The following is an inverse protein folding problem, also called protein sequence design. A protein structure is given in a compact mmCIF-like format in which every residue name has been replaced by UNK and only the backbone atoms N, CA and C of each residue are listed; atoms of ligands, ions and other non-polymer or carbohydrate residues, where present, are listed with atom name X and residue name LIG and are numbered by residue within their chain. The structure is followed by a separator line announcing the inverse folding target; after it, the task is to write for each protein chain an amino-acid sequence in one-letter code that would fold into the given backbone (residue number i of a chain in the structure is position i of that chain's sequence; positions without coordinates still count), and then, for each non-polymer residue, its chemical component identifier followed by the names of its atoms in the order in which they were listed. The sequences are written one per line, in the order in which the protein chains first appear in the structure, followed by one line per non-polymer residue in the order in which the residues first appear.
data_IF_585688438368
#
_entry.id   IF_585688438368
#
_cell.length_a   1.000
_cell.length_b   1.000
_cell.length_c   1.000
_cell.angle_alpha   90.00
_cell.angle_beta   90.00
_cell.angle_gamma   90.00
#
_symmetry.space_group_name_H-M   'P 1'
#
loop_
_entity.id
_entity.type
_entity.pdbx_description
1 polymer ?
#
# COMPACT_ATOMS: atom_id res chain seq x y z
N UNK A 1 -17.64 -42.41 51.83
CA UNK A 1 -19.13 -42.52 51.09
C UNK A 1 -19.86 -42.28 52.33
N UNK A 2 -20.89 -41.03 51.41
CA UNK A 2 -22.00 -40.52 51.93
C UNK A 2 -23.04 -40.75 51.78
N UNK A 3 -23.21 -41.53 52.69
CA UNK A 3 -24.71 -42.44 52.88
C UNK A 3 -26.05 -41.34 53.08
N UNK A 4 -26.68 -41.03 52.17
CA UNK A 4 -28.28 -40.69 51.83
C UNK A 4 -29.13 -40.97 52.67
N UNK A 5 -29.99 -40.51 53.36
CA UNK A 5 -31.00 -41.22 53.98
C UNK A 5 -31.94 -40.99 52.63
N UNK A 6 -33.56 -42.50 53.45
CA UNK A 6 -34.35 -42.18 52.03
C UNK A 6 -35.46 -41.04 52.87
N UNK A 7 -35.36 -39.82 51.80
CA UNK A 7 -35.99 -38.84 52.51
C UNK A 7 -35.00 -37.49 52.18
N UNK A 8 -34.15 -37.22 52.25
CA UNK A 8 -33.34 -36.14 51.91
C UNK A 8 -32.82 -35.69 50.63
N UNK A 9 -33.27 -34.23 49.85
CA UNK A 9 -33.44 -34.02 48.52
C UNK A 9 -31.85 -34.08 48.39
N UNK A 10 -30.92 -34.08 47.92
CA UNK A 10 -29.86 -33.39 47.79
C UNK A 10 -29.41 -33.28 46.48
N UNK A 11 -29.34 -31.63 45.88
CA UNK A 11 -29.50 -30.85 45.16
C UNK A 11 -28.19 -30.32 44.69
N UNK A 12 -27.42 -30.95 43.75
CA UNK A 12 -26.04 -30.10 43.62
C UNK A 12 -26.61 -28.80 42.82
N UNK A 13 -26.17 -27.86 43.30
CA UNK A 13 -26.49 -26.26 42.52
C UNK A 13 -25.18 -25.95 42.19
N UNK A 14 -25.13 -26.35 40.90
CA UNK A 14 -24.15 -25.95 39.87
C UNK A 14 -24.21 -23.97 39.08
N UNK A 15 -23.40 -24.00 39.71
CA UNK A 15 -23.15 -21.79 39.24
C UNK A 15 -22.26 -22.35 38.22
N UNK A 16 -22.36 -21.76 37.39
CA UNK A 16 -21.52 -21.64 36.16
C UNK A 16 -20.64 -19.97 36.35
N UNK A 17 -19.78 -19.94 36.31
CA UNK A 17 -18.40 -18.69 36.34
C UNK A 17 -18.17 -18.04 35.08
N UNK A 18 -18.56 -18.62 34.22
CA UNK A 18 -18.57 -19.03 32.61
C UNK A 18 -18.17 -17.30 31.70
N UNK A 19 -18.55 -16.38 32.61
CA UNK A 19 -19.19 -15.08 32.48
C UNK A 19 -18.15 -14.39 33.54
N UNK A 20 -17.82 -14.81 34.36
CA UNK A 20 -16.81 -13.40 35.40
C UNK A 20 -16.11 -12.97 35.02
N UNK A 21 -15.04 -13.44 34.21
CA UNK A 21 -14.04 -13.12 33.61
C UNK A 21 -14.37 -11.66 32.57
N UNK A 22 -15.67 -11.80 31.72
CA UNK A 22 -15.85 -10.88 31.09
C UNK A 22 -16.41 -9.68 32.25
N UNK A 23 -17.18 -9.77 33.27
CA UNK A 23 -17.09 -8.65 33.86
C UNK A 23 -16.62 -8.11 34.71
N UNK A 24 -15.00 -8.60 35.37
CA UNK A 24 -14.26 -8.20 35.63
C UNK A 24 -13.91 -7.22 34.59
N UNK A 25 -13.23 -7.52 33.49
CA UNK A 25 -12.72 -7.08 32.07
C UNK A 25 -13.41 -5.54 32.16
N UNK A 26 -15.06 -6.01 31.84
CA UNK A 26 -15.77 -4.29 31.85
C UNK A 26 -15.38 -3.32 32.90
N UNK A 27 -15.42 -3.79 34.29
CA UNK A 27 -14.81 -2.84 35.94
C UNK A 27 -13.86 -2.27 34.97
N UNK A 28 -12.44 -2.59 34.63
CA UNK A 28 -11.37 -2.32 34.14
C UNK A 28 -11.53 -0.90 33.23
N UNK A 29 -12.68 -0.95 32.61
CA UNK A 29 -12.95 0.17 31.75
C UNK A 29 -12.97 1.38 32.69
N UNK A 30 -14.00 1.35 33.65
CA UNK A 30 -14.24 2.48 34.29
C UNK A 30 -12.80 2.81 35.14
N UNK A 31 -12.03 2.27 35.43
CA UNK A 31 -10.36 2.66 36.09
C UNK A 31 -9.77 3.10 34.81
N UNK A 32 -9.70 2.91 33.66
CA UNK A 32 -9.07 3.19 32.37
C UNK A 32 -9.68 4.46 32.19
N UNK A 33 -10.87 4.62 31.88
CA UNK A 33 -11.76 6.07 31.94
C UNK A 33 -11.41 7.15 32.41
N UNK A 34 -10.80 6.55 33.90
CA UNK A 34 -10.76 7.75 35.17
C UNK A 34 -9.36 8.14 34.64
N UNK A 35 -8.81 7.23 34.27
CA UNK A 35 -6.98 7.26 34.04
C UNK A 35 -6.99 8.10 32.89
N UNK A 36 -8.39 8.57 31.82
CA UNK A 36 -7.51 9.03 31.00
C UNK A 36 -6.85 8.20 29.94
N UNK A 37 -6.81 6.77 30.20
CA UNK A 37 -5.72 6.04 29.06
C UNK A 37 -6.27 4.78 28.79
N UNK A 38 -6.19 4.37 27.09
CA UNK A 38 -6.72 3.24 26.96
C UNK A 38 -6.60 2.17 27.94
N UNK A 39 -7.40 1.15 27.75
CA UNK A 39 -7.58 -0.09 28.59
C UNK A 39 -6.32 -1.06 28.40
N UNK A 40 -6.28 -1.30 26.90
CA UNK A 40 -4.65 -1.91 26.26
C UNK A 40 -3.57 -1.38 26.82
N UNK A 41 -3.06 -0.08 26.70
CA UNK A 41 -2.45 0.71 27.20
C UNK A 41 -2.08 0.40 28.97
N UNK A 42 -3.15 0.39 29.75
CA UNK A 42 -3.22 0.69 31.35
C UNK A 42 -3.02 -1.04 31.40
N UNK A 43 -3.47 -1.75 30.90
CA UNK A 43 -3.29 -3.24 31.07
C UNK A 43 -2.49 -4.02 30.55
N UNK A 44 -1.55 -3.46 29.70
CA UNK A 44 -0.53 -4.01 28.91
C UNK A 44 -1.09 -5.75 28.26
N UNK A 45 -2.32 -5.52 28.42
CA UNK A 45 -2.77 -7.14 27.71
C UNK A 45 -4.46 -6.48 27.04
N UNK A 46 -4.70 -7.41 25.81
CA UNK A 46 -5.79 -7.05 24.88
C UNK A 46 -6.82 -7.93 25.80
N UNK A 47 -7.94 -7.50 26.59
CA UNK A 47 -9.17 -8.62 27.31
C UNK A 47 -9.96 -8.60 26.10
N UNK A 48 -10.41 -9.59 26.26
CA UNK A 48 -11.51 -10.43 25.76
C UNK A 48 -12.44 -9.64 25.52
N UNK A 49 -13.19 -9.60 24.49
CA UNK A 49 -14.18 -8.24 24.17
C UNK A 49 -13.86 -6.67 23.38
N UNK A 50 -12.73 -6.01 23.35
CA UNK A 50 -12.07 -5.60 22.77
C UNK A 50 -11.63 -5.19 21.62
N UNK A 51 -11.09 -3.90 20.94
CA UNK A 51 -11.00 -4.33 19.31
C UNK A 51 -9.67 -4.43 19.56
N UNK A 52 -9.21 -5.05 18.13
CA UNK A 52 -8.34 -5.97 18.24
C UNK A 52 -7.08 -4.86 18.00
N UNK A 53 -7.14 -4.04 16.96
CA UNK A 53 -6.27 -2.99 16.92
C UNK A 53 -6.27 -1.41 18.15
N UNK A 54 -7.04 -1.30 18.67
CA UNK A 54 -7.09 -0.25 19.87
C UNK A 54 -6.48 1.26 18.83
N UNK A 55 -6.60 1.21 17.39
CA UNK A 55 -5.73 2.53 17.05
C UNK A 55 -7.00 3.41 17.16
N UNK A 56 -8.19 3.55 17.25
CA UNK A 56 -8.72 4.99 17.86
C UNK A 56 -8.91 5.21 19.40
N UNK A 57 -8.42 4.20 20.24
CA UNK A 57 -8.32 4.39 21.41
C UNK A 57 -6.79 5.05 21.61
N UNK A 58 -5.94 4.57 21.13
CA UNK A 58 -4.60 5.23 20.82
C UNK A 58 -4.44 6.75 20.40
N UNK A 59 -5.31 6.74 19.29
CA UNK A 59 -5.08 8.28 18.61
C UNK A 59 -6.22 9.09 19.76
N UNK A 60 -7.17 9.19 20.34
CA UNK A 60 -7.65 9.83 21.23
C UNK A 60 -7.00 10.17 22.29
N UNK A 61 -5.83 9.19 22.83
CA UNK A 61 -5.15 9.23 23.81
C UNK A 61 -3.64 10.18 23.77
N UNK A 62 -3.41 9.99 22.25
CA UNK A 62 -2.48 11.13 22.03
C UNK A 62 -2.67 12.23 21.21
N UNK A 63 -4.02 12.38 21.27
CA UNK A 63 -4.58 14.35 21.48
C UNK A 63 -4.84 14.56 23.06
N UNK A 64 -5.28 13.89 23.49
CA UNK A 64 -5.01 14.23 25.04
C UNK A 64 -3.92 14.72 25.47
N UNK A 65 -2.87 13.71 25.20
CA UNK A 65 -1.22 13.97 25.34
C UNK A 65 -1.01 15.25 25.17
N UNK A 66 -1.04 15.60 23.75
CA UNK A 66 -1.07 16.64 23.00
C UNK A 66 -1.63 17.96 23.75
N UNK A 67 -2.63 17.60 24.13
CA UNK A 67 -3.35 18.98 25.13
C UNK A 67 -3.13 19.59 26.34
N UNK A 68 -2.56 18.11 27.29
CA UNK A 68 -1.71 18.10 28.06
C UNK A 68 -0.41 19.36 28.11
N UNK A 69 0.12 18.47 26.95
CA UNK A 69 1.60 19.15 27.03
C UNK A 69 1.15 20.53 26.69
N UNK A 70 0.33 20.92 25.51
CA UNK A 70 0.06 22.27 24.98
C UNK A 70 -0.56 23.33 26.40
N UNK A 71 -1.47 22.95 26.78
CA UNK A 71 -2.36 23.59 27.85
C UNK A 71 -1.85 23.61 29.47
N UNK A 72 -1.18 22.97 29.47
CA UNK A 72 -0.79 22.19 31.23
C UNK A 72 0.67 22.59 31.37
N UNK A 73 1.28 21.95 30.47
CA UNK A 73 2.53 21.54 30.84
C UNK A 73 4.03 22.89 30.20
N UNK A 74 3.10 22.85 29.09
CA UNK A 74 4.17 24.34 28.38
C UNK A 74 4.01 25.68 29.40
N UNK A 75 2.85 25.87 29.69
CA UNK A 75 2.52 27.40 30.66
C UNK A 75 3.54 27.75 31.98
N UNK A 76 3.78 26.04 32.15
CA UNK A 76 4.45 25.63 33.44
C UNK A 76 5.92 25.88 33.18
N UNK A 77 5.96 25.26 31.92
CA UNK A 77 7.82 25.21 31.96
C UNK A 77 8.10 26.77 31.46
N UNK A 78 7.14 27.12 30.23
CA UNK A 78 7.40 28.86 30.46
C UNK A 78 7.67 29.77 31.48
N UNK A 79 6.67 29.60 32.71
CA UNK A 79 6.43 29.78 34.14
C UNK A 79 8.03 29.71 34.40
N UNK A 80 8.41 28.72 34.48
CA UNK A 80 9.47 28.43 35.64
C UNK A 80 10.89 28.57 34.61
N UNK A 81 11.09 28.91 33.04
CA UNK A 81 12.39 29.52 32.38
C UNK A 81 12.16 30.94 32.59
N UNK A 82 10.95 31.67 32.76
CA UNK A 82 11.15 32.73 32.69
C UNK A 82 11.43 33.23 34.63
N UNK A 83 11.44 32.49 35.68
CA UNK A 83 11.96 32.48 36.62
C UNK A 83 13.37 32.11 36.88
N UNK A 84 13.95 31.24 36.35
CA UNK A 84 15.38 30.96 36.09
C UNK A 84 16.04 32.03 35.41
N UNK A 85 15.25 32.24 34.32
CA UNK A 85 16.39 33.34 33.80
C UNK A 85 16.45 34.80 34.26
N UNK A 86 15.76 35.60 34.80
CA UNK A 86 15.51 36.20 36.00
C UNK A 86 16.35 36.21 37.13
N UNK A 87 16.63 34.97 37.88
CA UNK A 87 17.00 34.53 38.81
C UNK A 87 18.90 34.30 38.38
N UNK A 88 18.92 33.51 37.43
CA UNK A 88 19.96 33.15 37.49
C UNK A 88 20.87 33.95 36.10
N UNK A 89 20.37 34.47 35.81
CA UNK A 89 20.79 35.30 33.90
C UNK A 89 20.73 36.69 34.27
N UNK A 90 20.01 37.39 34.86
CA UNK A 90 19.30 38.99 35.14
C UNK A 90 19.30 39.48 33.55
N UNK A 91 19.13 38.07 32.65
CA UNK A 91 18.17 39.15 31.37
C UNK A 91 16.79 38.18 31.03
N UNK A 92 15.66 38.97 30.11
CA UNK A 92 14.97 38.13 29.55
C UNK A 92 15.24 37.62 27.92
N UNK A 93 15.49 36.14 27.91
CA UNK A 93 15.27 35.50 26.79
C UNK A 93 14.13 35.55 26.19
N UNK A 94 14.21 35.26 24.84
CA UNK A 94 12.84 34.37 24.38
C UNK A 94 12.88 33.32 24.54
N UNK A 95 13.00 32.61 25.23
CA UNK A 95 12.66 31.22 24.92
C UNK A 95 11.58 30.75 24.55
N UNK A 96 11.40 29.13 24.09
CA UNK A 96 10.43 28.85 23.32
C UNK A 96 10.25 26.99 23.98
N UNK A 97 9.44 26.50 24.65
CA UNK A 97 9.51 25.57 24.62
C UNK A 97 8.67 24.20 23.78
N UNK A 98 9.42 23.41 23.55
CA UNK A 98 9.07 22.83 22.09
C UNK A 98 9.47 21.42 22.54
N UNK A 99 8.27 20.50 23.00
CA UNK A 99 7.98 18.95 23.26
C UNK A 99 8.53 17.69 22.09
N UNK A 100 9.38 17.31 22.36
CA UNK A 100 9.38 16.04 20.86
C UNK A 100 7.95 15.61 20.75
N UNK A 101 7.80 15.11 19.45
CA UNK A 101 6.19 14.48 18.66
C UNK A 101 6.26 13.25 19.40
N UNK A 102 4.86 13.77 20.30
CA UNK A 102 3.99 12.43 20.69
C UNK A 102 3.53 11.40 19.97
N UNK A 103 3.57 11.40 18.53
CA UNK A 103 3.17 10.77 17.52
C UNK A 103 4.49 11.02 16.72
N UNK A 104 5.05 9.32 16.31
CA UNK A 104 5.86 9.24 15.19
C UNK A 104 5.27 8.74 13.97
N UNK A 105 4.72 9.08 13.32
CA UNK A 105 4.19 8.43 12.38
C UNK A 105 5.00 7.31 11.59
N UNK A 106 4.43 6.24 11.71
CA UNK A 106 5.06 4.89 10.91
C UNK A 106 5.70 5.16 9.28
N UNK A 107 6.90 4.19 9.25
CA UNK A 107 7.23 4.71 7.81
C UNK A 107 6.21 4.53 6.43
N UNK A 108 5.38 4.19 7.06
CA UNK A 108 4.12 3.70 6.18
C UNK A 108 3.30 4.90 5.82
N UNK A 109 3.07 5.38 6.79
CA UNK A 109 1.51 6.85 6.92
C UNK A 109 2.71 7.77 6.84
N UNK A 110 4.59 7.95 6.60
CA UNK A 110 4.93 8.78 6.11
C UNK A 110 5.42 8.74 4.39
N UNK A 111 5.51 7.60 3.71
CA UNK A 111 5.22 6.96 2.41
C UNK A 111 4.30 7.59 2.22
N UNK A 112 3.12 7.27 2.57
CA UNK A 112 1.81 7.60 2.09
C UNK A 112 1.69 9.33 1.79
N UNK A 113 1.98 10.07 3.69
CA UNK A 113 1.93 11.52 3.14
C UNK A 113 3.17 11.58 2.06
N UNK A 114 4.21 11.45 1.54
CA UNK A 114 5.15 11.81 0.28
C UNK A 114 4.42 11.62 -0.73
N UNK A 115 3.76 10.59 -1.07
CA UNK A 115 2.70 10.25 -2.13
C UNK A 115 2.47 11.26 -2.25
N UNK A 116 1.25 11.35 -1.58
CA UNK A 116 -0.11 12.79 -1.28
C UNK A 116 1.00 14.11 -1.86
N UNK A 117 2.09 14.52 -1.31
CA UNK A 117 2.66 15.76 -1.36
C UNK A 117 3.56 15.49 -3.07
N UNK A 118 3.84 14.51 -3.44
CA UNK A 118 4.08 14.34 -4.97
C UNK A 118 2.68 14.94 -5.66
N UNK A 119 1.63 13.91 -5.66
CA UNK A 119 0.39 14.03 -6.11
C UNK A 119 -0.14 15.55 -6.27
N UNK A 120 -0.12 15.98 -5.11
CA UNK A 120 0.05 17.97 -4.96
C UNK A 120 1.01 18.30 -5.58
N UNK A 121 2.22 18.37 -5.91
CA UNK A 121 3.17 19.31 -6.77
C UNK A 121 2.15 18.87 -8.20
N UNK A 122 2.21 17.79 -8.96
CA UNK A 122 1.81 17.26 -9.80
C UNK A 122 0.93 18.37 -10.40
N UNK A 123 -0.40 18.45 -9.26
CA UNK A 123 -1.32 19.21 -9.86
C UNK A 123 -1.04 20.79 -9.73
N UNK A 124 -0.10 21.12 -8.83
CA UNK A 124 0.07 22.84 -8.55
C UNK A 124 1.01 23.00 -10.36
N UNK A 125 2.01 22.26 -9.82
CA UNK A 125 2.64 22.18 -11.34
C UNK A 125 1.94 22.46 -12.78
N UNK A 126 1.03 21.68 -12.85
CA UNK A 126 -0.11 21.57 -13.96
C UNK A 126 -1.25 22.94 -13.96
N UNK A 127 -1.33 23.54 -12.58
CA UNK A 127 -1.85 24.47 -12.70
C UNK A 127 -1.27 25.90 -12.61
N UNK A 128 0.06 25.84 -13.12
CA UNK A 128 0.85 26.70 -13.05
C UNK A 128 0.78 27.98 -11.71
N UNK A 129 0.99 27.16 -10.67
CA UNK A 129 0.68 28.00 -9.25
C UNK A 129 2.16 28.01 -8.57
N UNK A 130 2.80 26.66 -9.14
CA UNK A 130 4.40 26.51 -8.32
C UNK A 130 5.22 26.13 -10.02
N UNK A 131 6.46 26.49 -10.01
CA UNK A 131 7.11 25.65 -10.70
C UNK A 131 7.75 24.61 -10.20
N UNK A 132 8.26 24.04 -11.55
CA UNK A 132 9.09 22.27 -11.12
C UNK A 132 9.92 22.84 -10.27
N UNK A 133 11.09 23.87 -10.34
CA UNK A 133 12.37 24.16 -9.14
C UNK A 133 11.77 24.79 -8.14
N UNK A 134 10.89 25.46 -7.66
CA UNK A 134 10.32 25.42 -6.49
C UNK A 134 9.78 24.19 -5.94
N UNK A 135 9.17 22.87 -6.35
CA UNK A 135 8.41 22.09 -5.83
C UNK A 135 10.01 21.16 -5.47
N UNK A 136 11.01 21.20 -6.55
CA UNK A 136 12.31 20.52 -6.30
C UNK A 136 13.30 21.01 -4.61
N UNK A 137 12.78 22.50 -4.46
CA UNK A 137 13.24 23.49 -3.68
C UNK A 137 12.47 23.29 -2.23
N UNK A 138 11.32 22.75 -2.28
CA UNK A 138 10.55 22.12 -1.58
C UNK A 138 11.27 21.13 -0.84
N UNK A 139 11.03 19.99 -1.89
CA UNK A 139 11.37 18.57 -1.54
C UNK A 139 12.83 18.50 -0.69
N UNK A 140 13.99 19.67 -1.19
CA UNK A 140 15.00 19.70 -0.49
C UNK A 140 15.03 19.96 1.23
N UNK A 141 14.48 20.98 1.27
CA UNK A 141 13.93 21.58 2.34
C UNK A 141 13.53 21.00 3.68
N UNK A 142 12.08 19.66 3.00
CA UNK A 142 11.96 18.69 4.08
C UNK A 142 12.64 17.86 4.64
N UNK A 143 12.79 17.88 5.81
CA UNK A 143 13.60 16.85 6.76
C UNK A 143 13.16 15.26 6.47
N UNK A 144 12.14 14.84 5.66
CA UNK A 144 11.88 13.61 5.60
C UNK A 144 11.49 13.35 4.48
N UNK A 145 12.23 13.97 3.09
CA UNK A 145 11.82 13.87 1.85
C UNK A 145 12.80 12.78 1.61
N UNK A 146 13.74 12.85 2.08
CA UNK A 146 15.10 11.95 1.45
C UNK A 146 15.76 12.31 0.52
N UNK A 147 15.36 13.24 -0.08
CA UNK A 147 16.18 14.34 -1.49
C UNK A 147 16.74 15.04 -0.59
N UNK A 148 17.29 15.67 0.89
CA UNK A 148 17.98 16.45 0.93
C UNK A 148 19.42 17.19 0.66
N UNK A 149 19.74 15.95 -0.16
CA UNK A 149 20.55 15.93 -0.90
C UNK A 149 21.42 15.95 -2.41
N UNK A 150 19.90 16.62 -2.84
CA UNK A 150 19.93 17.28 -4.48
C UNK A 150 20.17 18.71 -4.61
N UNK A 151 21.06 18.56 -5.81
CA UNK A 151 21.52 20.14 -6.20
C UNK A 151 19.87 20.98 -6.11
N UNK A 152 20.02 22.25 -5.76
CA UNK A 152 19.05 23.23 -6.16
C UNK A 152 18.35 23.08 -7.66
N UNK A 153 19.72 23.15 -8.91
CA UNK A 153 19.04 23.24 -10.08
C UNK A 153 18.81 21.65 -10.59
N UNK A 154 18.04 21.68 -11.36
CA UNK A 154 17.77 20.50 -12.24
C UNK A 154 18.85 20.06 -12.97
N UNK A 155 19.26 19.46 -12.87
CA UNK A 155 20.97 19.35 -14.20
C UNK A 155 20.25 18.93 -14.98
N UNK A 156 20.24 20.28 -16.42
CA UNK A 156 19.88 20.46 -17.59
C UNK A 156 21.37 19.31 -18.20
N UNK A 157 19.96 18.60 -18.62
CA UNK A 157 20.84 18.04 -19.84
C UNK A 157 21.40 18.66 -21.10
N UNK A 158 22.57 18.97 -21.45
CA UNK A 158 22.41 19.42 -22.71
C UNK A 158 22.35 18.70 -23.73
N UNK A 159 22.27 17.93 -23.91
CA UNK A 159 21.58 16.89 -25.02
C UNK A 159 19.95 17.26 -25.96
N UNK A 160 19.22 17.81 -25.01
CA UNK A 160 18.20 18.25 -25.25
C UNK A 160 18.33 20.09 -26.25
N UNK A 161 19.24 20.59 -26.03
CA UNK A 161 18.76 21.69 -27.05
C UNK A 161 19.74 21.38 -28.05
N UNK A 162 20.36 20.56 -28.39
CA UNK A 162 21.46 20.91 -30.01
C UNK A 162 19.85 20.52 -30.78
N UNK A 163 19.09 19.60 -30.84
CA UNK A 163 17.87 18.95 -31.30
C UNK A 163 16.74 20.54 -31.74
N UNK A 164 16.39 21.40 -31.23
CA UNK A 164 15.36 21.93 -31.27
C UNK A 164 15.44 23.15 -32.14
N UNK A 165 16.36 23.57 -32.89
CA UNK A 165 16.73 24.87 -33.61
C UNK A 165 16.89 24.90 -35.28
N UNK A 166 16.87 23.63 -35.21
CA UNK A 166 17.30 23.87 -36.78
C UNK A 166 16.34 23.77 -38.20
N UNK A 167 14.96 22.70 -37.81
CA UNK A 167 13.29 22.80 -38.52
C UNK A 167 12.47 22.97 -38.28
N UNK A 168 12.19 24.72 -37.99
CA UNK A 168 10.89 24.90 -37.98
C UNK A 168 9.72 24.80 -38.64
N UNK A 169 10.08 24.10 -40.04
CA UNK A 169 9.18 24.00 -41.10
C UNK A 169 8.41 22.43 -40.32
N UNK A 170 9.60 21.42 -40.02
CA UNK A 170 9.35 19.76 -40.05
C UNK A 170 8.85 19.22 -38.99
N UNK A 171 8.89 20.22 -37.77
CA UNK A 171 8.61 19.60 -36.30
C UNK A 171 6.92 19.86 -36.31
N UNK A 172 6.41 20.95 -36.63
CA UNK A 172 5.04 21.28 -36.56
C UNK A 172 4.14 20.29 -37.53
N UNK A 173 4.72 19.25 -38.20
CA UNK A 173 4.07 18.52 -39.28
C UNK A 173 3.84 17.12 -38.81
N UNK A 174 4.94 16.78 -38.03
CA UNK A 174 5.27 15.68 -37.22
C UNK A 174 4.46 15.19 -35.39
N UNK A 175 4.37 16.70 -35.31
CA UNK A 175 3.61 16.74 -33.71
C UNK A 175 2.12 16.46 -34.39
N UNK A 176 1.55 16.74 -35.09
CA UNK A 176 -0.10 16.53 -35.46
C UNK A 176 -0.04 15.15 -36.44
N UNK A 177 1.15 14.26 -36.69
CA UNK A 177 0.64 13.08 -37.98
C UNK A 177 -0.11 12.06 -36.61
N UNK A 178 -1.38 12.20 -37.28
CA UNK A 178 -2.62 11.47 -36.80
C UNK A 178 -2.29 10.49 -35.81
N UNK A 179 -3.14 10.91 -34.43
CA UNK A 179 -3.28 10.25 -33.32
C UNK A 179 -4.16 9.17 -33.22
N UNK A 180 -4.07 7.81 -33.35
CA UNK A 180 -5.52 7.23 -33.14
C UNK A 180 -6.60 8.22 -33.03
N UNK A 181 -7.55 8.27 -32.97
CA UNK A 181 -8.64 8.96 -32.93
C UNK A 181 -9.60 8.20 -31.56
N UNK A 182 -9.28 8.31 -30.49
CA UNK A 182 -9.36 8.34 -29.35
C UNK A 182 -10.88 8.79 -29.45
N UNK A 183 -12.21 8.16 -30.24
CA UNK A 183 -13.09 8.47 -30.28
C UNK A 183 -13.88 8.84 -28.84
N UNK A 184 -13.58 10.27 -28.59
CA UNK A 184 -13.92 10.51 -27.22
C UNK A 184 -15.63 10.01 -26.92
N UNK A 185 -16.05 8.98 -26.46
CA UNK A 185 -17.44 8.87 -25.77
C UNK A 185 -17.87 9.42 -25.77
N UNK A 186 -18.82 9.87 -26.91
CA UNK A 186 -19.88 11.45 -27.09
C UNK A 186 -20.78 11.48 -25.67
N UNK A 187 -20.30 12.50 -25.49
CA UNK A 187 -20.73 13.11 -23.68
C UNK A 187 -21.97 12.82 -24.12
N UNK A 188 -23.40 11.51 -23.51
CA UNK A 188 -24.12 11.64 -23.14
C UNK A 188 -25.03 12.31 -21.43
N UNK A 189 -25.84 13.08 -21.82
CA UNK A 189 -26.41 13.90 -20.84
C UNK A 189 -27.21 13.37 -20.19
N UNK A 190 -27.89 12.00 -20.71
CA UNK A 190 -28.83 11.11 -19.59
C UNK A 190 -28.44 10.22 -19.20
N UNK A 191 -26.74 10.19 -19.05
CA UNK A 191 -26.52 9.26 -18.07
C UNK A 191 -26.23 9.96 -16.39
N UNK A 192 -26.50 11.56 -16.65
CA UNK A 192 -26.15 12.23 -15.62
C UNK A 192 -27.15 13.10 -14.94
N UNK A 193 -28.10 12.38 -14.57
CA UNK A 193 -29.76 12.83 -14.50
C UNK A 193 -29.37 14.48 -12.72
N UNK A 194 -30.22 15.40 -13.52
CA UNK A 194 -29.73 16.54 -12.41
C UNK A 194 -31.14 16.91 -12.01
N UNK A 195 -31.23 17.70 -11.01
CA UNK A 195 -32.45 18.15 -10.85
C UNK A 195 -33.11 19.31 -11.30
N UNK A 196 -34.37 19.80 -11.09
CA UNK A 196 -34.84 20.70 -11.83
C UNK A 196 -33.79 22.21 -11.68
N UNK A 197 -32.91 22.29 -10.63
CA UNK A 197 -32.22 23.45 -9.92
C UNK A 197 -31.21 23.53 -11.07
N UNK A 198 -30.13 22.06 -11.41
CA UNK A 198 -28.76 22.03 -12.24
C UNK A 198 -28.00 21.52 -11.10
N UNK A 199 -28.39 21.28 -10.38
CA UNK A 199 -27.60 20.89 -9.37
C UNK A 199 -27.85 18.70 -9.18
N UNK A 200 -26.57 18.21 -9.51
CA UNK A 200 -26.67 16.67 -9.46
C UNK A 200 -27.70 16.36 -8.01
N UNK A 201 -28.32 15.45 -8.45
CA UNK A 201 -29.55 14.81 -7.55
C UNK A 201 -28.88 14.32 -6.19
N UNK A 202 -29.76 14.73 -4.98
CA UNK A 202 -29.48 14.03 -3.87
C UNK A 202 -30.05 13.05 -3.71
N UNK A 203 -29.80 11.57 -3.97
CA UNK A 203 -30.06 10.03 -3.77
C UNK A 203 -29.45 8.95 -4.45
N UNK A 204 -28.13 9.10 -3.41
CA UNK A 204 -27.46 7.49 -4.34
C UNK A 204 -26.31 6.79 -3.22
N UNK A 205 -26.29 6.98 -1.86
CA UNK A 205 -25.67 6.34 -1.01
C UNK A 205 -26.41 5.20 -0.17
N UNK A 206 -25.81 4.45 -0.99
CA UNK A 206 -25.67 2.73 -0.48
C UNK A 206 -24.48 2.31 -0.23
N UNK A 207 -24.46 2.77 1.45
CA UNK A 207 -23.27 1.60 1.79
C UNK A 207 -23.20 -0.14 1.92
N UNK A 208 -22.53 -0.33 1.05
CA UNK A 208 -22.39 -1.90 1.32
C UNK A 208 -22.73 -2.68 -0.43
N UNK A 209 -22.10 -2.66 -0.90
CA UNK A 209 -21.36 -4.23 -0.87
C UNK A 209 -19.97 -4.39 -1.74
N UNK A 210 -18.85 -5.00 -1.18
CA UNK A 210 -18.08 -5.15 -1.69
C UNK A 210 -17.40 -5.89 -3.43
N UNK A 211 -16.98 -4.16 -4.35
CA UNK A 211 -17.30 -4.39 -5.73
C UNK A 211 -15.79 -5.09 -5.79
N UNK A 212 -15.13 -6.12 -5.58
CA UNK A 212 -14.35 -6.90 -5.76
C UNK A 212 -14.16 -7.40 -7.10
N UNK A 213 -13.81 -6.91 -8.12
CA UNK A 213 -14.17 -6.96 -9.79
C UNK A 213 -12.94 -6.32 -10.69
N UNK A 214 -12.40 -5.28 -10.45
CA UNK A 214 -12.16 -4.39 -11.51
C UNK A 214 -10.63 -3.83 -11.89
N UNK A 215 -10.05 -4.35 -10.48
CA UNK A 215 -8.23 -4.19 -10.49
C UNK A 215 -7.89 -5.76 -11.14
N UNK A 216 -8.15 -7.01 -10.92
CA UNK A 216 -8.24 -8.35 -11.24
C UNK A 216 -7.67 -8.31 -13.15
N UNK A 217 -9.04 -8.15 -13.71
CA UNK A 217 -9.34 -7.84 -14.60
C UNK A 217 -8.01 -7.05 -15.90
N UNK A 218 -8.82 -5.77 -14.89
CA UNK A 218 -7.02 -4.41 -15.47
C UNK A 218 -5.78 -5.27 -15.97
N UNK A 219 -5.61 -6.09 -14.63
CA UNK A 219 -3.98 -6.53 -14.75
C UNK A 219 -4.27 -8.13 -15.09
N UNK A 220 -4.99 -8.64 -15.69
CA UNK A 220 -4.85 -9.82 -16.56
C UNK A 220 -4.97 -9.44 -18.03
N UNK A 221 -5.67 -8.61 -18.17
CA UNK A 221 -5.67 -7.79 -19.43
C UNK A 221 -6.69 -8.95 -20.48
N UNK A 222 -6.55 -8.78 -21.90
CA UNK A 222 -7.49 -9.50 -22.72
C UNK A 222 -6.67 -11.18 -22.44
N UNK A 223 -7.49 -12.18 -22.58
CA UNK A 223 -7.29 -13.44 -22.31
C UNK A 223 -7.20 -14.53 -23.74
N UNK A 224 -6.25 -15.07 -24.08
CA UNK A 224 -5.51 -15.96 -24.88
C UNK A 224 -6.30 -17.28 -24.42
N UNK A 225 -6.98 -17.75 -25.31
CA UNK A 225 -7.15 -19.16 -25.12
C UNK A 225 -6.60 -20.33 -26.44
N UNK A 226 -5.97 -21.45 -25.95
CA UNK A 226 -6.00 -22.42 -26.76
C UNK A 226 -4.28 -22.26 -27.11
N UNK A 227 -3.49 -21.60 -26.68
CA UNK A 227 -1.61 -21.68 -26.82
C UNK A 227 -1.27 -21.92 -25.38
N UNK A 228 -0.32 -23.06 -25.08
CA UNK A 228 -0.13 -23.76 -24.20
C UNK A 228 1.71 -23.22 -24.37
N UNK A 229 2.67 -23.72 -23.07
CA UNK A 229 3.74 -23.77 -22.95
C UNK A 229 4.35 -22.60 -23.40
N UNK A 230 5.21 -22.89 -24.87
CA UNK A 230 6.61 -21.84 -25.28
C UNK A 230 5.47 -21.16 -25.94
N UNK A 231 4.62 -21.77 -26.87
CA UNK A 231 3.48 -20.76 -27.75
C UNK A 231 2.84 -19.25 -27.12
N UNK A 232 2.59 -20.15 -25.53
CA UNK A 232 1.89 -19.15 -24.48
C UNK A 232 2.71 -17.97 -25.09
N UNK A 233 4.37 -18.17 -24.56
CA UNK A 233 5.27 -17.07 -24.32
C UNK A 233 5.43 -16.41 -25.22
N UNK A 234 5.71 -16.92 -26.44
CA UNK A 234 5.62 -16.34 -27.99
C UNK A 234 4.80 -15.19 -28.02
N UNK A 235 3.58 -15.79 -28.01
CA UNK A 235 2.46 -15.10 -28.09
C UNK A 235 2.09 -13.84 -27.18
N UNK A 236 2.46 -13.81 -26.06
CA UNK A 236 2.60 -12.62 -24.92
C UNK A 236 4.20 -12.00 -25.13
N UNK A 237 5.01 -12.48 -25.95
CA UNK A 237 6.18 -11.54 -26.47
C UNK A 237 5.49 -10.53 -27.63
N UNK A 238 4.91 -11.16 -28.32
CA UNK A 238 4.15 -10.46 -29.38
C UNK A 238 3.33 -8.96 -29.45
N UNK A 239 2.29 -9.33 -28.18
CA UNK A 239 1.39 -9.11 -28.12
C UNK A 239 1.77 -7.95 -26.64
N UNK A 240 2.49 -8.46 -26.21
CA UNK A 240 3.15 -7.29 -25.11
C UNK A 240 1.70 -7.09 -23.86
N UNK A 241 0.82 -7.68 -23.93
CA UNK A 241 -0.14 -7.14 -22.85
C UNK A 241 -1.40 -8.99 -22.79
N UNK A 242 -1.91 -8.30 -21.85
CA UNK A 242 -2.79 -9.94 -21.55
C UNK A 242 -2.08 -10.83 -21.01
N UNK A 243 -3.14 -12.12 -20.74
CA UNK A 243 -2.73 -13.20 -20.44
C UNK A 243 -3.23 -14.82 -21.17
N UNK A 244 -2.70 -15.87 -20.40
CA UNK A 244 -3.20 -16.93 -21.19
C UNK A 244 -3.46 -18.27 -20.12
N UNK A 245 -4.64 -18.42 -20.13
CA UNK A 245 -5.01 -19.17 -18.66
C UNK A 245 -4.45 -20.58 -19.10
N UNK A 246 -4.05 -21.50 -17.94
CA UNK A 246 -3.27 -22.72 -18.16
C UNK A 246 -2.02 -22.72 -19.01
N UNK A 247 -1.59 -21.99 -19.19
CA UNK A 247 -0.10 -22.00 -19.93
C UNK A 247 0.46 -22.92 -19.89
N UNK A 248 0.79 -23.79 -18.33
CA UNK A 248 1.74 -24.89 -17.90
C UNK A 248 0.62 -25.57 -16.73
N UNK A 249 0.68 -26.78 -16.97
CA UNK A 249 0.14 -27.52 -16.27
C UNK A 249 0.60 -28.51 -15.64
N UNK A 250 0.93 -28.96 -14.15
CA UNK A 250 1.34 -29.83 -13.29
C UNK A 250 0.29 -30.70 -12.36
N UNK A 251 0.67 -31.49 -12.33
CA UNK A 251 -0.36 -32.49 -11.01
C UNK A 251 -0.30 -32.42 -9.69
N UNK A 252 0.98 -31.37 -9.40
CA UNK A 252 1.24 -31.02 -8.01
C UNK A 252 0.24 -29.67 -7.22
N UNK A 253 -0.21 -28.71 -8.33
CA UNK A 253 -0.23 -27.42 -8.12
C UNK A 253 -1.59 -27.29 -9.07
N UNK A 254 -1.49 -28.00 -10.00
CA UNK A 254 -2.63 -27.67 -11.27
C UNK A 254 -2.17 -26.67 -12.13
N UNK A 255 -3.01 -26.31 -12.60
CA UNK A 255 -3.21 -24.95 -13.93
C UNK A 255 -2.48 -23.66 -13.63
N UNK A 256 -1.24 -23.51 -14.46
CA UNK A 256 -0.50 -22.35 -14.07
C UNK A 256 -0.71 -21.13 -15.57
N UNK A 257 -1.21 -19.93 -15.04
CA UNK A 257 -1.67 -19.07 -16.17
C UNK A 257 -0.17 -18.17 -16.23
N UNK A 258 0.02 -17.87 -17.21
CA UNK A 258 1.06 -16.88 -17.80
C UNK A 258 0.60 -15.49 -18.05
N UNK A 259 0.71 -14.60 -17.48
CA UNK A 259 0.56 -13.13 -17.63
C UNK A 259 1.98 -12.28 -18.33
N UNK A 260 1.24 -11.46 -18.93
CA UNK A 260 2.23 -10.28 -19.41
C UNK A 260 2.50 -9.45 -18.34
N UNK A 261 1.89 -9.22 -17.03
CA UNK A 261 1.66 -8.39 -16.29
C UNK A 261 2.24 -6.83 -16.49
N UNK A 262 3.40 -6.21 -15.27
CA UNK A 262 3.59 -5.48 -15.62
C UNK A 262 5.29 -4.92 -14.68
N UNK A 263 5.94 -4.02 -14.09
CA UNK A 263 7.58 -4.11 -14.21
C UNK A 263 7.52 -4.94 -12.57
N UNK A 264 6.51 -5.14 -12.20
CA UNK A 264 6.76 -5.91 -10.49
C UNK A 264 6.55 -6.94 -10.62
N UNK A 265 5.76 -7.80 -11.64
CA UNK A 265 5.02 -9.41 -11.98
C UNK A 265 4.68 -9.47 -13.28
N UNK A 266 5.16 -10.92 -13.67
CA UNK A 266 4.16 -11.97 -14.44
C UNK A 266 5.87 -11.81 -15.86
N UNK A 267 5.68 -11.68 -17.04
CA UNK A 267 6.53 -11.92 -17.96
C UNK A 267 7.75 -10.89 -18.08
N UNK A 268 6.65 -9.72 -18.42
CA UNK A 268 7.44 -7.76 -18.16
C UNK A 268 8.23 -8.20 -17.47
N UNK A 269 8.16 -8.37 -15.94
CA UNK A 269 9.20 -8.33 -14.95
C UNK A 269 10.49 -9.07 -15.20
N UNK A 270 10.06 -10.07 -15.69
CA UNK A 270 11.04 -11.22 -15.91
C UNK A 270 12.05 -10.86 -17.14
N UNK A 271 11.50 -10.33 -18.28
CA UNK A 271 12.50 -9.52 -19.18
C UNK A 271 13.19 -8.25 -18.84
N UNK A 272 12.39 -7.63 -17.99
CA UNK A 272 12.93 -6.39 -17.51
C UNK A 272 14.57 -6.29 -16.89
N UNK A 273 14.17 -7.51 -15.72
CA UNK A 273 14.95 -7.85 -14.90
C UNK A 273 15.85 -8.37 -15.10
N UNK A 274 15.89 -9.37 -16.20
CA UNK A 274 17.03 -10.49 -17.42
C UNK A 274 17.95 -9.19 -17.65
N UNK A 275 17.18 -7.88 -18.56
CA UNK A 275 17.97 -7.06 -19.54
C UNK A 275 19.00 -6.44 -18.15
N UNK A 276 18.74 -6.22 -17.36
CA UNK A 276 19.21 -4.95 -16.00
C UNK A 276 20.20 -6.40 -15.38
N UNK A 277 20.14 -7.87 -15.17
CA UNK A 277 21.14 -8.35 -14.39
C UNK A 277 22.20 -8.87 -15.94
N UNK A 278 21.81 -8.66 -17.04
CA UNK A 278 22.80 -9.06 -18.24
C UNK A 278 22.36 -10.45 -18.17
N UNK A 279 21.51 -11.55 -17.91
CA UNK A 279 21.15 -13.11 -18.09
C UNK A 279 20.93 -13.48 -19.83
N UNK A 280 20.98 -14.80 -19.94
CA UNK A 280 20.36 -14.74 -21.33
C UNK A 280 19.18 -15.55 -21.38
N UNK A 281 18.32 -14.29 -21.63
CA UNK A 281 16.95 -13.76 -21.37
C UNK A 281 16.26 -15.38 -22.79
N UNK A 282 16.64 -15.23 -23.77
CA UNK A 282 16.33 -16.36 -24.95
C UNK A 282 16.58 -17.86 -24.19
N UNK A 283 17.94 -18.22 -23.68
CA UNK A 283 17.43 -19.37 -22.93
C UNK A 283 16.47 -19.61 -22.06
N UNK A 284 16.32 -18.46 -21.52
CA UNK A 284 15.22 -18.51 -20.33
C UNK A 284 14.07 -19.00 -20.34
N UNK A 285 13.52 -18.31 -21.43
CA UNK A 285 12.21 -18.33 -21.90
C UNK A 285 12.01 -19.66 -22.84
N UNK A 286 12.87 -20.01 -23.73
CA UNK A 286 12.80 -21.65 -24.18
C UNK A 286 13.07 -22.51 -23.17
N UNK A 287 13.50 -22.36 -22.05
CA UNK A 287 13.43 -23.62 -20.92
C UNK A 287 12.67 -23.45 -19.96
N UNK A 288 11.54 -21.99 -20.16
CA UNK A 288 9.97 -21.78 -18.87
C UNK A 288 9.64 -23.10 -19.21
N UNK A 289 9.00 -23.33 -19.74
CA UNK A 289 8.15 -24.88 -20.01
C UNK A 289 8.71 -25.73 -19.36
N UNK A 290 9.88 -26.05 -19.30
CA UNK A 290 10.66 -27.40 -18.86
C UNK A 290 10.89 -27.32 -17.06
N UNK A 291 11.57 -25.99 -17.05
CA UNK A 291 11.49 -25.44 -15.67
C UNK A 291 10.06 -25.38 -14.84
N UNK A 292 9.18 -24.71 -15.34
CA UNK A 292 7.90 -25.08 -14.69
C UNK A 292 7.29 -26.48 -14.48
N UNK A 293 7.25 -27.01 -15.42
CA UNK A 293 6.35 -28.49 -15.56
C UNK A 293 7.42 -29.73 -14.77
N UNK A 294 9.15 -29.80 -14.96
CA UNK A 294 9.67 -30.60 -14.63
C UNK A 294 10.70 -30.69 -13.28
N UNK A 295 10.56 -28.91 -13.21
CA UNK A 295 11.35 -28.75 -11.70
C UNK A 295 10.84 -29.43 -10.72
N UNK A 296 11.73 -29.42 -9.28
CA UNK A 296 11.54 -29.83 -8.13
C UNK A 296 10.64 -28.82 -7.02
N UNK A 297 9.99 -29.17 -6.51
CA UNK A 297 8.74 -27.95 -6.48
C UNK A 297 9.11 -27.95 -4.99
N UNK A 298 9.27 -26.89 -4.23
CA UNK A 298 9.52 -26.03 -2.96
C UNK A 298 8.16 -25.20 -2.41
N UNK A 299 7.79 -25.13 -1.22
CA UNK A 299 6.98 -24.00 -0.39
C UNK A 299 8.18 -23.25 0.17
N UNK A 300 7.67 -22.22 -0.52
CA UNK A 300 8.02 -20.91 0.17
C UNK A 300 7.76 -19.69 0.91
N UNK A 301 8.12 -19.24 1.50
CA UNK A 301 7.30 -18.17 2.84
C UNK A 301 6.03 -17.23 1.83
N UNK A 302 5.19 -17.08 2.73
CA UNK A 302 3.73 -16.56 2.32
C UNK A 302 3.24 -17.15 1.53
N UNK A 303 3.19 -18.73 1.43
CA UNK A 303 2.50 -19.55 0.44
C UNK A 303 2.42 -19.62 -1.10
N UNK A 304 3.84 -18.85 -1.71
CA UNK A 304 4.44 -18.99 -3.09
C UNK A 304 4.73 -20.44 -3.18
N UNK A 305 5.38 -21.08 -4.53
CA UNK A 305 5.72 -21.93 -4.77
C UNK A 305 6.67 -21.49 -5.58
N UNK A 306 8.13 -22.63 -5.32
CA UNK A 306 9.36 -22.10 -6.05
C UNK A 306 9.40 -23.84 -6.86
N UNK A 307 10.49 -23.16 -8.23
CA UNK A 307 9.98 -24.70 -8.54
C UNK A 307 11.59 -24.31 -9.24
N UNK A 308 12.18 -25.42 -8.73
CA UNK A 308 13.81 -25.26 -9.20
C UNK A 308 14.25 -26.23 -9.99
N UNK A 309 15.00 -26.12 -11.24
CA UNK A 309 15.57 -27.07 -12.47
C UNK A 309 16.55 -26.83 -13.04
N UNK A 310 17.55 -27.64 -13.05
CA UNK A 310 18.98 -27.30 -13.16
C UNK A 310 20.08 -25.68 -13.42
N UNK A 311 19.56 -25.12 -12.24
CA UNK A 311 20.05 -23.78 -11.33
C UNK A 311 19.50 -22.73 -12.48
N UNK A 312 17.91 -23.20 -12.49
CA UNK A 312 17.04 -22.40 -13.07
C UNK A 312 15.85 -22.12 -11.82
N UNK A 313 15.23 -21.13 -11.53
CA UNK A 313 14.34 -21.20 -10.69
C UNK A 313 13.22 -20.39 -11.02
N UNK A 314 11.93 -20.90 -10.89
CA UNK A 314 10.36 -19.99 -11.40
C UNK A 314 9.63 -20.29 -9.65
N UNK A 315 9.26 -18.70 -10.09
CA UNK A 315 8.51 -18.98 -8.64
C UNK A 315 6.53 -18.39 -9.46
N UNK A 316 5.49 -19.29 -8.67
CA UNK A 316 4.44 -19.63 -8.73
C UNK A 316 3.60 -18.55 -7.61
N UNK A 317 3.09 -18.15 -8.19
CA UNK A 317 2.10 -17.34 -6.78
C UNK A 317 0.38 -17.51 -6.98
N UNK A 318 0.21 -18.44 -5.88
CA UNK A 318 -1.27 -18.90 -6.29
C UNK A 318 -2.57 -18.03 -6.22
N UNK A 319 -2.01 -16.72 -5.65
CA UNK A 319 -2.91 -15.84 -5.55
C UNK A 319 -3.03 -14.31 -5.58
N UNK A 320 -3.38 -13.62 -6.79
CA UNK A 320 -3.65 -12.52 -7.16
C UNK A 320 -4.33 -11.50 -6.61
N UNK A 321 -3.85 -10.60 -5.70
CA UNK A 321 -4.65 -9.63 -5.21
C UNK A 321 -5.85 -10.35 -4.59
N UNK A 322 -5.79 -11.01 -3.98
CA UNK A 322 -6.61 -11.87 -3.09
C UNK A 322 -7.61 -12.91 -3.67
N UNK A 323 -7.61 -13.21 -5.10
CA UNK A 323 -8.38 -14.12 -6.00
C UNK A 323 -7.58 -15.32 -6.22
N UNK A 324 -7.65 -16.65 -6.32
CA UNK A 324 -7.51 -17.75 -6.45
C UNK A 324 -7.04 -18.20 -7.51
N UNK A 325 -6.21 -17.37 -8.60
CA UNK A 325 -5.74 -16.94 -9.77
C UNK A 325 -4.02 -17.41 -9.62
N UNK A 326 -3.74 -18.43 -9.97
CA UNK A 326 -2.21 -19.16 -9.76
C UNK A 326 -1.46 -19.05 -10.98
N UNK A 327 -0.58 -17.73 -11.17
CA UNK A 327 0.23 -17.55 -12.23
C UNK A 327 1.89 -17.63 -12.01
N UNK A 328 2.25 -17.73 -13.37
CA UNK A 328 3.83 -17.16 -12.57
C UNK A 328 4.25 -16.23 -12.25
N UNK A 329 5.01 -16.12 -11.51
CA UNK A 329 5.21 -14.21 -10.89
C UNK A 329 6.28 -13.88 -11.64
N UNK A 330 7.56 -15.00 -11.57
CA UNK A 330 8.71 -14.38 -11.88
C UNK A 330 9.87 -15.64 -12.36
N UNK A 331 10.55 -15.66 -13.12
CA UNK A 331 11.68 -16.81 -13.27
C UNK A 331 13.52 -16.26 -13.14
N UNK A 332 14.09 -17.16 -13.29
CA UNK A 332 15.73 -16.15 -12.97
C UNK A 332 16.87 -17.38 -13.10
N UNK A 333 18.23 -17.31 -13.45
CA UNK A 333 18.90 -18.49 -13.09
C UNK A 333 19.45 -18.53 -11.25
N UNK A 334 19.75 -19.46 -10.74
CA UNK A 334 19.88 -19.71 -9.30
C UNK A 334 21.50 -19.23 -9.71
N UNK A 335 22.63 -18.28 -9.13
CA UNK A 335 23.19 -18.39 -9.35
C UNK A 335 24.59 -19.07 -8.03
#
# INVERSE_FOLDING_TARGET
MFFKRPGDNVQQIDTSLTDFDALIMTQYQLVASIARMPATKLLKTQPKGFNATGEYEMKDYIQELQHLQDNQMKPLIERNNLLVEKSEFGYSYELEAKFNPVDMPTERELAEVRKIDADTDMVLINAGAISPEEARARIIADPNSGYNGLPAEMPHSDFMEENFLDDETAAGEQLFGEQPEQTLDEWNEEDHPRDDDGKFGKGGGKAKEEKKSDNVSEFLGKEFTGVKGQEAVDLLMKEKQGHVKGAFTRKDIGDIDLVWGNESKGLAHIIKRRKETKQPLGKLLSSLTDVVEKGDLSFAKKGRFEINFKGKKAIVEPKLLGENIQFLFTAYYDN
#
